data_IF_051852995317
#
_entry.id   IF_051852995317
#
_cell.length_a   1.000
_cell.length_b   1.000
_cell.length_c   1.000
_cell.angle_alpha   90.00
_cell.angle_beta   90.00
_cell.angle_gamma   90.00
#
_symmetry.space_group_name_H-M   'P 1'
#
loop_
_entity.id
_entity.type
_entity.pdbx_description
1 polymer ?
#
# COMPACT_ATOMS: atom_id res chain seq x y z
N UNK A 1 -7.97 -13.54 28.77
CA UNK A 1 -9.28 -13.35 28.42
C UNK A 1 -9.48 -12.57 27.08
N UNK A 2 -10.12 -13.05 26.28
CA UNK A 2 -10.15 -12.44 24.90
C UNK A 2 -10.68 -10.65 25.53
N UNK A 3 -9.75 -9.97 24.50
CA UNK A 3 -10.92 -8.62 24.39
C UNK A 3 -12.51 -8.71 23.83
N UNK A 4 -13.26 -7.99 24.30
CA UNK A 4 -14.92 -8.25 23.49
C UNK A 4 -14.55 -7.75 22.14
N UNK A 5 -15.50 -8.51 21.55
CA UNK A 5 -16.11 -8.44 20.42
C UNK A 5 -16.45 -6.70 19.84
N UNK A 6 -15.68 -6.64 18.53
CA UNK A 6 -16.21 -4.88 18.32
C UNK A 6 -17.33 -4.93 17.29
N UNK A 7 -17.74 -4.13 16.80
CA UNK A 7 -18.54 -3.56 15.48
C UNK A 7 -18.04 -2.59 15.06
N UNK A 8 -17.11 -3.09 14.33
CA UNK A 8 -16.48 -1.94 13.19
C UNK A 8 -17.01 -1.55 11.65
N UNK A 9 -17.12 -0.10 11.61
CA UNK A 9 -17.86 0.26 10.84
C UNK A 9 -16.58 0.58 9.40
N UNK A 10 -16.48 -0.09 8.48
CA UNK A 10 -15.24 0.22 7.40
C UNK A 10 -15.49 0.92 6.03
N UNK A 11 -15.44 2.24 6.10
CA UNK A 11 -15.89 3.04 4.90
C UNK A 11 -14.69 3.20 3.75
N UNK A 12 -15.03 2.60 2.42
CA UNK A 12 -14.64 3.02 1.39
C UNK A 12 -14.91 3.26 0.14
N UNK A 13 -14.21 3.99 -1.03
CA UNK A 13 -14.87 3.92 -2.08
C UNK A 13 -13.89 3.24 -3.41
N UNK A 14 -12.85 1.96 -2.73
CA UNK A 14 -12.78 1.36 -3.71
C UNK A 14 -12.08 -0.04 -2.50
N UNK A 15 -12.61 -1.21 -2.84
CA UNK A 15 -12.27 -2.39 -2.20
C UNK A 15 -12.46 -3.65 -3.27
N UNK A 16 -12.41 -4.90 -2.98
CA UNK A 16 -11.94 -5.91 -4.21
C UNK A 16 -13.63 -6.36 -4.30
N UNK A 17 -13.96 -6.24 -5.39
CA UNK A 17 -12.67 -7.12 -6.54
C UNK A 17 -12.09 -6.26 -7.56
N UNK A 18 -12.13 -4.74 -7.01
CA UNK A 18 -11.34 -4.23 -7.21
C UNK A 18 -9.81 -4.28 -7.60
N UNK A 19 -8.93 -4.33 -8.26
CA UNK A 19 -7.29 -4.16 -8.58
C UNK A 19 -6.81 -3.37 -8.24
N UNK A 20 -6.43 -2.94 -6.65
CA UNK A 20 -5.25 -2.40 -6.47
C UNK A 20 -5.07 -2.44 -5.56
N UNK A 21 -3.75 -1.81 -4.72
CA UNK A 21 -2.84 -2.03 -3.22
C UNK A 21 -4.06 -1.98 -2.13
N UNK A 22 -4.54 -0.60 -2.72
CA UNK A 22 -5.50 -0.25 -1.19
C UNK A 22 -6.76 -0.98 -1.00
N UNK A 23 -7.47 -1.72 -2.11
CA UNK A 23 -8.87 -2.67 -2.22
C UNK A 23 -8.09 -4.01 -1.69
N UNK A 24 -6.75 -4.40 -1.84
CA UNK A 24 -6.48 -5.44 -1.03
C UNK A 24 -6.10 -5.45 0.54
N UNK A 25 -5.37 -4.60 0.49
CA UNK A 25 -5.41 -4.08 2.12
C UNK A 25 -6.43 -4.42 2.84
N UNK A 26 -7.64 -3.45 2.60
CA UNK A 26 -8.81 -3.43 3.18
C UNK A 26 -9.25 -4.91 2.84
N UNK A 27 -9.48 -5.50 2.34
CA UNK A 27 -9.65 -7.37 2.25
C UNK A 27 -9.25 -7.94 3.30
N UNK A 28 -7.87 -7.89 2.95
CA UNK A 28 -7.40 -8.34 4.47
C UNK A 28 -7.39 -8.02 5.46
N UNK A 29 -7.62 -6.80 6.01
CA UNK A 29 -8.02 -6.06 7.14
C UNK A 29 -9.50 -6.63 7.84
N UNK A 30 -10.28 -6.56 6.78
CA UNK A 30 -11.90 -7.30 6.77
C UNK A 30 -11.96 -8.70 7.42
N UNK A 31 -11.35 -9.42 6.16
CA UNK A 31 -11.25 -10.76 6.48
C UNK A 31 -10.58 -11.31 8.04
N UNK A 32 -9.21 -10.43 8.21
CA UNK A 32 -8.88 -10.42 9.35
C UNK A 32 -9.58 -10.18 10.68
N UNK A 33 -10.19 -9.03 10.94
CA UNK A 33 -10.91 -8.60 11.95
C UNK A 33 -12.52 -9.74 11.84
N UNK A 34 -12.65 -9.87 10.76
CA UNK A 34 -13.85 -11.25 10.83
C UNK A 34 -13.25 -12.47 11.55
N UNK A 35 -12.32 -13.28 10.88
CA UNK A 35 -11.20 -13.97 11.63
C UNK A 35 -11.29 -13.73 12.85
N UNK A 36 -10.76 -13.19 13.60
CA UNK A 36 -10.83 -12.49 15.11
C UNK A 36 -12.15 -12.38 15.56
N UNK A 37 -13.61 -12.87 14.95
CA UNK A 37 -14.16 -12.93 15.95
C UNK A 37 -15.15 -11.21 15.84
N UNK A 38 -15.01 -10.13 15.19
CA UNK A 38 -15.46 -9.08 14.85
C UNK A 38 -16.12 -9.03 13.97
N UNK A 39 -17.23 -7.78 14.40
CA UNK A 39 -18.29 -7.57 13.30
C UNK A 39 -18.09 -6.69 12.58
N UNK A 40 -17.78 -6.53 11.21
CA UNK A 40 -17.24 -5.58 10.31
C UNK A 40 -18.42 -5.55 9.19
N UNK A 41 -18.96 -4.02 9.63
CA UNK A 41 -19.87 -3.68 8.67
C UNK A 41 -19.30 -2.43 7.84
N UNK A 42 -19.11 -3.13 6.22
CA UNK A 42 -18.71 -2.41 4.87
C UNK A 42 -19.32 -1.68 4.41
N UNK A 43 -18.89 -0.61 3.97
CA UNK A 43 -19.81 0.75 3.67
C UNK A 43 -19.11 1.10 2.04
N UNK A 44 -19.30 0.75 0.50
CA UNK A 44 -18.94 1.30 -0.50
C UNK A 44 -20.19 1.41 -1.87
N UNK A 45 -18.71 2.05 -2.33
CA UNK A 45 -19.85 2.61 -3.63
C UNK A 45 -20.48 0.66 -4.40
N UNK A 46 -21.72 0.73 -4.91
CA UNK A 46 -21.92 0.04 -5.73
C UNK A 46 -20.83 -0.96 -7.23
N UNK A 47 -20.27 -1.84 -7.26
CA UNK A 47 -19.42 -2.37 -8.12
C UNK A 47 -20.54 -3.09 -9.54
N UNK A 48 -20.06 -3.62 -10.54
CA UNK A 48 -20.68 -4.10 -11.73
C UNK A 48 -21.16 -5.46 -10.97
N UNK A 49 -20.06 -6.24 -10.31
CA UNK A 49 -20.25 -7.76 -9.83
C UNK A 49 -21.08 -7.73 -8.59
N UNK A 50 -21.81 -6.56 -8.14
CA UNK A 50 -22.87 -6.74 -7.27
C UNK A 50 -24.35 -6.80 -7.72
N UNK A 51 -24.48 -8.06 -7.13
CA UNK A 51 -25.86 -8.74 -7.81
C UNK A 51 -26.90 -7.56 -6.86
N UNK A 52 -28.29 -7.26 -7.64
CA UNK A 52 -29.03 -6.54 -7.65
C UNK A 52 -29.75 -6.83 -5.92
N UNK A 53 -29.84 -8.39 -5.40
CA UNK A 53 -30.59 -8.69 -4.93
C UNK A 53 -29.58 -9.19 -3.36
N UNK A 54 -28.38 -8.80 -3.72
CA UNK A 54 -27.35 -9.05 -2.31
C UNK A 54 -27.20 -8.55 -0.81
N UNK A 55 -28.22 -8.65 -0.01
CA UNK A 55 -28.53 -8.83 1.34
C UNK A 55 -27.73 -9.30 1.65
N UNK A 56 -26.57 -8.61 2.32
CA UNK A 56 -25.44 -8.97 3.37
C UNK A 56 -25.95 -7.70 4.17
N UNK A 57 -26.30 -8.13 5.06
CA UNK A 57 -26.94 -7.31 6.63
C UNK A 57 -25.43 -6.08 6.87
N UNK A 58 -24.15 -7.06 6.68
CA UNK A 58 -23.51 -6.38 7.04
C UNK A 58 -22.31 -5.44 5.87
N UNK A 59 -23.37 -5.63 4.57
CA UNK A 59 -22.80 -4.44 3.50
C UNK A 59 -23.27 -3.83 3.14
N UNK A 60 -23.24 -2.45 3.07
CA UNK A 60 -24.40 -1.45 2.65
C UNK A 60 -23.41 -0.72 1.44
N UNK A 61 -24.56 -0.85 0.31
CA UNK A 61 -24.18 -0.47 -1.28
C UNK A 61 -24.43 0.65 -0.89
N UNK A 62 -23.98 2.14 -1.67
CA UNK A 62 -24.48 3.34 -2.06
C UNK A 62 -24.38 3.62 -3.40
N UNK A 63 -24.90 4.33 -3.93
CA UNK A 63 -24.59 4.79 -5.40
C UNK A 63 -23.23 5.34 -4.99
N UNK A 64 -22.73 4.86 -6.45
CA UNK A 64 -21.23 5.61 -7.48
C UNK A 64 -21.37 6.36 -8.82
N UNK A 65 -20.20 7.41 -8.72
CA UNK A 65 -19.97 7.84 -9.96
C UNK A 65 -18.76 7.32 -10.29
N UNK A 66 -18.55 7.05 -11.50
CA UNK A 66 -17.32 6.76 -11.96
C UNK A 66 -16.24 7.85 -12.37
N UNK A 67 -15.21 7.44 -11.94
CA UNK A 67 -13.89 8.44 -11.68
C UNK A 67 -13.28 8.61 -13.23
N UNK A 68 -13.19 9.56 -13.57
CA UNK A 68 -12.71 10.12 -14.93
C UNK A 68 -11.08 9.93 -15.03
N UNK A 69 -10.76 9.00 -16.15
CA UNK A 69 -9.23 8.84 -16.13
C UNK A 69 -8.83 7.10 -15.19
N UNK A 70 -10.05 6.80 -14.48
CA UNK A 70 -9.39 5.30 -14.22
C UNK A 70 -10.76 4.66 -14.15
N UNK A 71 -10.62 3.66 -15.10
CA UNK A 71 -11.72 2.88 -15.30
C UNK A 71 -12.23 1.72 -14.21
N UNK A 72 -13.15 2.06 -13.61
CA UNK A 72 -13.71 0.44 -12.43
C UNK A 72 -13.75 1.44 -11.23
N UNK A 73 -12.68 2.81 -11.34
CA UNK A 73 -13.10 3.33 -9.87
C UNK A 73 -14.02 4.24 -10.35
N UNK A 74 -14.71 4.22 -9.03
CA UNK A 74 -16.14 4.72 -8.61
C UNK A 74 -15.89 6.14 -7.06
N UNK A 75 -16.28 7.02 -7.31
CA UNK A 75 -16.57 7.93 -6.31
C UNK A 75 -17.31 7.75 -5.53
N UNK A 76 -18.16 7.42 -3.99
CA UNK A 76 -19.18 6.97 -3.55
C UNK A 76 -19.49 8.70 -3.58
N UNK A 77 -21.23 8.91 -3.69
CA UNK A 77 -21.98 9.29 -3.73
C UNK A 77 -22.24 10.06 -1.94
N UNK A 78 -22.84 10.61 -1.46
CA UNK A 78 -23.00 11.28 -0.15
C UNK A 78 -24.17 10.70 0.29
N UNK A 79 -23.61 9.85 1.10
CA UNK A 79 -25.09 9.25 2.17
C UNK A 79 -25.17 9.35 3.59
N UNK A 80 -25.08 10.52 3.71
CA UNK A 80 -25.02 11.15 5.11
C UNK A 80 -26.32 10.79 5.87
N UNK A 81 -27.40 10.87 5.69
CA UNK A 81 -28.87 10.76 6.13
C UNK A 81 -28.75 9.36 6.01
N UNK A 82 -28.16 8.28 4.98
CA UNK A 82 -28.33 7.04 4.71
C UNK A 82 -27.89 6.69 6.49
N UNK A 83 -26.92 7.02 6.50
CA UNK A 83 -25.42 6.26 7.50
C UNK A 83 -26.12 7.44 8.86
N UNK A 84 -26.76 8.13 8.89
CA UNK A 84 -27.33 8.40 9.84
C UNK A 84 -28.36 7.60 10.30
N UNK A 85 -29.37 7.33 9.83
CA UNK A 85 -30.44 6.08 9.97
C UNK A 85 -30.24 4.60 10.62
N UNK A 86 -28.54 4.57 9.55
CA UNK A 86 -28.59 3.15 10.21
C UNK A 86 -27.43 3.00 11.43
N UNK A 87 -26.67 3.87 11.63
CA UNK A 87 -26.17 4.22 12.95
C UNK A 87 -26.98 4.40 14.59
N UNK A 88 -27.80 5.02 13.90
CA UNK A 88 -28.93 5.19 15.17
C UNK A 88 -29.75 3.73 15.55
N UNK A 89 -29.64 3.02 14.36
CA UNK A 89 -30.71 1.52 14.67
C UNK A 89 -29.06 0.57 15.09
N UNK A 90 -28.29 0.76 14.62
CA UNK A 90 -27.38 -0.48 14.73
C UNK A 90 -25.87 0.60 14.70
N UNK A 91 -25.48 0.87 16.36
CA UNK A 91 -24.58 1.26 16.23
C UNK A 91 -23.15 1.10 16.17
N UNK A 92 -22.59 1.30 15.53
CA UNK A 92 -20.21 1.10 15.14
C UNK A 92 -20.29 1.58 16.71
N UNK A 93 -19.04 0.43 17.46
CA UNK A 93 -17.86 1.01 18.03
C UNK A 93 -17.14 2.12 17.64
N UNK A 94 -16.87 1.88 16.45
CA UNK A 94 -15.51 2.77 16.15
C UNK A 94 -15.86 2.71 14.44
N UNK A 95 -15.26 3.52 13.68
CA UNK A 95 -15.22 3.59 12.07
C UNK A 95 -13.66 3.95 11.68
N UNK A 96 -13.70 2.88 10.78
CA UNK A 96 -12.47 3.41 9.72
C UNK A 96 -12.71 3.50 8.64
N UNK A 97 -12.53 4.67 8.19
CA UNK A 97 -12.66 5.50 6.96
C UNK A 97 -11.17 5.47 5.92
N UNK A 98 -11.38 4.61 5.30
CA UNK A 98 -10.29 4.44 4.03
C UNK A 98 -9.62 5.52 3.08
N UNK A 99 -11.32 6.22 3.07
CA UNK A 99 -11.10 6.98 1.47
C UNK A 99 -11.79 8.45 2.06
N UNK A 100 -11.17 9.27 1.22
CA UNK A 100 -11.55 10.55 1.88
C UNK A 100 -12.24 11.64 1.14
N UNK A 101 -12.76 10.63 -0.16
CA UNK A 101 -13.93 10.77 -0.91
C UNK A 101 -14.84 11.32 -0.47
N UNK A 102 -15.97 11.86 -1.12
CA UNK A 102 -17.70 12.49 -0.47
C UNK A 102 -18.71 11.12 0.08
N UNK A 103 -18.19 9.86 0.02
CA UNK A 103 -18.72 8.92 1.26
C UNK A 103 -17.92 9.14 2.54
N UNK A 104 -16.77 8.94 2.55
CA UNK A 104 -15.77 9.17 3.33
C UNK A 104 -16.41 10.42 4.07
N UNK A 105 -16.05 11.53 3.14
CA UNK A 105 -16.68 12.65 4.43
C UNK A 105 -17.96 12.30 4.87
N UNK A 106 -19.42 11.92 4.42
CA UNK A 106 -20.47 11.78 5.12
C UNK A 106 -20.42 11.02 6.32
N UNK A 107 -19.73 9.88 6.09
CA UNK A 107 -19.32 8.62 7.32
C UNK A 107 -18.61 9.90 8.59
N UNK A 108 -17.31 10.78 8.06
CA UNK A 108 -16.86 11.04 9.15
C UNK A 108 -17.94 11.93 9.97
N UNK A 109 -19.09 12.57 8.83
CA UNK A 109 -20.24 13.89 9.52
C UNK A 109 -20.95 13.41 10.68
N UNK A 110 -21.20 12.01 9.73
CA UNK A 110 -22.67 11.03 10.44
C UNK A 110 -21.81 10.54 11.91
N UNK A 111 -20.49 10.10 11.95
CA UNK A 111 -19.93 9.81 12.94
C UNK A 111 -19.44 10.63 13.64
N UNK A 112 -19.64 11.97 14.00
CA UNK A 112 -19.30 13.36 14.51
C UNK A 112 -20.50 14.09 15.03
N UNK A 113 -21.73 13.24 14.65
CA UNK A 113 -22.82 13.81 14.85
C UNK A 113 -23.10 12.75 15.73
N UNK A 114 -22.64 11.80 15.75
CA UNK A 114 -23.43 10.41 16.47
C UNK A 114 -22.48 9.99 17.83
N UNK A 115 -21.61 11.02 17.87
CA UNK A 115 -20.14 10.98 18.87
C UNK A 115 -19.56 9.61 18.64
N UNK A 116 -19.54 8.44 17.53
CA UNK A 116 -18.99 7.60 17.13
C UNK A 116 -16.91 7.69 16.83
N UNK A 117 -16.44 7.28 17.37
CA UNK A 117 -15.13 7.35 17.08
C UNK A 117 -14.63 7.02 15.97
N UNK A 118 -13.74 7.63 14.86
CA UNK A 118 -13.07 7.47 13.64
C UNK A 118 -11.94 7.40 13.89
N UNK A 119 -11.35 6.35 13.09
CA UNK A 119 -9.75 6.50 12.30
C UNK A 119 -10.05 6.50 11.31
N UNK A 120 -8.52 7.01 10.95
CA UNK A 120 -8.97 6.70 9.46
C UNK A 120 -7.39 6.43 8.49
N UNK A 121 -7.10 6.44 7.18
CA UNK A 121 -6.20 5.21 6.50
C UNK A 121 -6.01 6.51 5.58
N UNK A 122 -4.29 7.13 5.84
CA UNK A 122 -3.93 7.78 4.79
C UNK A 122 -3.33 6.65 3.94
N UNK A 123 -3.86 6.97 2.48
CA UNK A 123 -3.81 6.13 1.14
C UNK A 123 -3.71 6.52 -0.05
N UNK A 124 -3.27 8.00 0.17
CA UNK A 124 -3.51 9.10 -0.83
C UNK A 124 -1.58 9.67 -1.31
N UNK A 125 -1.16 9.33 -2.30
CA UNK A 125 0.42 9.72 -2.61
C UNK A 125 0.49 11.49 -3.26
N UNK A 126 0.23 12.13 -2.58
CA UNK A 126 1.23 13.12 -3.03
C UNK A 126 1.88 14.02 -4.47
N UNK A 127 2.50 12.83 -4.40
CA UNK A 127 3.94 12.98 -5.33
C UNK A 127 2.86 12.89 -6.96
N UNK A 128 2.18 11.95 -6.95
CA UNK A 128 1.38 12.34 -8.31
C UNK A 128 0.66 13.69 -8.13
N UNK A 129 0.39 14.31 -7.33
CA UNK A 129 -0.51 15.65 -7.99
C UNK A 129 1.15 16.86 -7.85
N UNK A 130 2.10 16.40 -7.63
CA UNK A 130 3.02 17.80 -8.11
C UNK A 130 3.91 17.62 -9.13
N UNK A 131 3.31 16.07 -10.20
CA UNK A 131 4.08 16.21 -11.30
C UNK A 131 3.58 17.30 -12.49
N UNK A 132 2.73 18.02 -12.87
CA UNK A 132 2.30 19.02 -13.35
C UNK A 132 2.47 20.76 -13.52
N UNK A 133 3.40 20.91 -14.06
CA UNK A 133 3.35 22.35 -13.95
C UNK A 133 1.81 23.50 -13.85
N UNK A 134 1.40 24.11 -13.29
CA UNK A 134 -0.08 24.47 -13.40
C UNK A 134 -1.09 24.13 -12.66
N UNK A 135 -0.59 23.50 -11.21
CA UNK A 135 -2.14 23.18 -10.37
C UNK A 135 -1.14 23.08 -9.09
N UNK A 136 -0.05 24.23 -8.63
CA UNK A 136 0.34 24.25 -7.09
C UNK A 136 -1.14 24.53 -6.33
N UNK A 137 -1.96 25.51 -6.67
CA UNK A 137 -3.35 26.06 -5.73
C UNK A 137 -4.00 24.55 -5.60
N UNK A 138 -4.42 23.82 -6.63
CA UNK A 138 -5.41 22.61 -6.34
C UNK A 138 -4.72 21.87 -5.49
N UNK A 139 -3.45 21.43 -5.57
CA UNK A 139 -2.40 20.57 -4.93
C UNK A 139 -2.54 21.12 -3.83
N UNK A 140 -2.55 22.48 -3.23
CA UNK A 140 -2.51 23.14 -1.46
C UNK A 140 -3.86 22.86 -1.54
N UNK A 141 -4.71 23.42 -2.07
CA UNK A 141 -6.37 22.91 -1.38
C UNK A 141 -6.41 21.75 -1.43
N UNK A 142 -6.37 20.70 -2.45
CA UNK A 142 -6.37 19.36 -1.90
C UNK A 142 -5.59 18.96 -0.59
N UNK A 143 -4.48 19.45 -0.42
CA UNK A 143 -3.51 19.08 1.06
C UNK A 143 -4.00 19.51 2.22
N UNK A 144 -4.72 20.78 2.29
CA UNK A 144 -6.11 21.58 3.17
C UNK A 144 -6.71 20.56 3.51
N UNK A 145 -7.45 19.84 2.30
CA UNK A 145 -8.55 19.35 2.61
C UNK A 145 -8.06 18.10 3.33
N UNK A 146 -6.81 17.38 2.71
CA UNK A 146 -6.70 15.98 3.66
C UNK A 146 -6.13 16.01 5.03
N UNK A 147 -5.68 17.50 5.20
CA UNK A 147 -5.23 17.64 6.42
C UNK A 147 -6.53 18.30 7.68
N UNK A 148 -7.38 19.03 7.18
CA UNK A 148 -8.67 19.64 7.87
C UNK A 148 -9.34 18.05 7.81
N UNK A 149 -9.35 17.09 6.58
CA UNK A 149 -10.19 15.53 7.05
C UNK A 149 -9.76 14.89 8.43
N UNK A 150 -8.14 14.74 7.90
CA UNK A 150 -7.60 13.14 8.91
C UNK A 150 -7.63 14.24 10.60
N UNK A 151 -7.26 15.60 11.06
CA UNK A 151 -7.44 16.14 11.77
C UNK A 151 -8.55 16.05 12.61
N UNK A 152 -9.52 15.65 12.21
CA UNK A 152 -10.95 15.47 12.76
C UNK A 152 -11.21 14.69 13.17
N UNK A 153 -10.20 13.22 12.73
CA UNK A 153 -10.51 11.88 14.12
C UNK A 153 -9.44 11.62 14.87
N UNK A 154 -9.65 10.36 15.13
CA UNK A 154 -9.12 10.40 16.63
C UNK A 154 -7.59 10.10 16.33
N UNK A 155 -7.30 9.22 15.28
CA UNK A 155 -6.39 8.25 14.76
C UNK A 155 -6.38 8.43 13.21
N UNK A 156 -4.79 8.53 12.57
CA UNK A 156 -4.71 8.64 11.10
C UNK A 156 -3.82 7.52 11.23
N UNK A 157 -4.19 6.40 10.62
CA UNK A 157 -3.36 5.32 9.67
C UNK A 157 -2.19 5.68 8.62
N UNK A 158 -0.82 5.55 8.77
CA UNK A 158 -0.31 6.23 7.98
C UNK A 158 0.99 4.13 7.43
N UNK A 159 0.80 4.30 6.14
CA UNK A 159 1.68 2.87 5.49
C UNK A 159 3.09 2.66 5.88
N UNK A 160 3.95 3.79 6.34
CA UNK A 160 5.28 4.32 5.87
C UNK A 160 6.10 5.33 7.02
N UNK A 161 6.47 4.89 7.72
CA UNK A 161 7.80 5.74 8.49
C UNK A 161 7.61 7.54 8.26
N UNK A 162 8.41 7.04 6.46
CA UNK A 162 8.44 8.28 5.22
C UNK A 162 7.02 8.95 5.67
N UNK A 163 5.91 8.69 5.36
CA UNK A 163 5.10 9.00 5.13
C UNK A 163 4.80 9.63 5.86
N UNK A 164 4.54 9.02 7.41
CA UNK A 164 4.68 9.91 8.83
C UNK A 164 4.99 11.45 8.85
N UNK A 165 6.50 10.78 8.83
CA UNK A 165 7.53 12.34 8.89
C UNK A 165 7.11 13.08 7.65
N UNK A 166 6.53 13.07 6.92
CA UNK A 166 6.03 14.26 5.62
C UNK A 166 4.92 14.92 5.57
N UNK A 167 4.29 13.85 6.31
CA UNK A 167 2.30 14.46 6.92
C UNK A 167 2.67 15.04 8.33
N UNK A 168 3.82 14.64 9.03
CA UNK A 168 3.85 15.68 10.22
C UNK A 168 4.41 16.92 10.41
N UNK A 169 5.43 16.85 8.99
CA UNK A 169 5.92 18.08 8.57
C UNK A 169 4.93 19.21 7.81
N UNK A 170 3.77 18.86 7.30
CA UNK A 170 2.84 19.26 7.09
C UNK A 170 1.33 19.30 7.46
N UNK A 171 1.53 19.29 9.55
CA UNK A 171 0.65 19.54 10.28
C UNK A 171 -0.41 18.59 10.35
N UNK A 172 -0.20 17.18 9.66
CA UNK A 172 -1.11 16.79 10.09
C UNK A 172 -0.72 16.01 11.67
N UNK A 173 -1.61 15.86 12.50
CA UNK A 173 -2.03 15.04 13.84
C UNK A 173 -2.28 14.18 13.58
N UNK A 174 -1.75 13.09 15.05
CA UNK A 174 -2.41 11.78 15.56
C UNK A 174 -1.92 10.82 14.45
N UNK A 175 -1.19 10.85 14.03
CA UNK A 175 -0.44 9.63 12.97
C UNK A 175 0.06 8.45 13.66
N UNK A 176 -0.03 7.16 13.40
CA UNK A 176 0.78 5.96 13.52
C UNK A 176 0.73 5.05 12.44
N UNK A 177 1.49 4.38 12.71
CA UNK A 177 1.86 3.54 11.71
C UNK A 177 1.32 2.40 11.41
N UNK A 178 0.68 1.96 10.49
CA UNK A 178 0.30 0.76 9.56
C UNK A 178 0.54 0.45 8.63
N UNK A 179 1.80 -0.27 8.38
CA UNK A 179 2.42 -0.60 7.38
C UNK A 179 1.71 -2.28 7.16
N UNK A 180 1.86 -2.86 5.96
CA UNK A 180 1.40 -4.13 5.24
C UNK A 180 2.57 -5.19 5.49
N UNK A 181 1.20 -6.30 5.46
CA UNK A 181 1.71 -7.91 5.29
C UNK A 181 1.96 -8.31 4.13
N UNK A 182 2.58 -9.46 4.25
CA UNK A 182 2.41 -10.16 2.70
C UNK A 182 1.62 -11.99 2.88
N UNK A 183 0.90 -12.51 2.22
CA UNK A 183 0.32 -13.75 2.42
C UNK A 183 1.85 -14.89 2.07
N UNK A 184 2.75 -14.73 2.93
CA UNK A 184 3.57 -16.01 2.83
C UNK A 184 3.54 -17.13 2.41
N UNK A 185 2.37 -18.04 1.91
CA UNK A 185 1.69 -18.90 1.80
C UNK A 185 1.71 -19.01 0.76
N UNK A 186 0.81 -18.46 -0.07
CA UNK A 186 1.13 -17.59 -1.56
C UNK A 186 2.31 -17.17 -1.99
N UNK A 187 2.58 -16.69 -1.56
CA UNK A 187 3.89 -16.03 -2.31
C UNK A 187 5.19 -16.72 -1.77
N UNK A 188 6.16 -17.80 -2.36
CA UNK A 188 6.56 -18.78 -1.76
C UNK A 188 7.54 -18.98 -2.41
N UNK A 189 8.65 -19.62 -2.27
CA UNK A 189 9.42 -19.73 -3.73
C UNK A 189 9.52 -21.23 -4.01
N UNK A 190 8.22 -22.00 -2.93
CA UNK A 190 8.22 -23.47 -3.22
C UNK A 190 7.36 -23.51 -4.33
N UNK A 191 6.74 -22.39 -5.02
CA UNK A 191 5.83 -21.82 -6.33
C UNK A 191 6.47 -21.64 -7.31
N UNK A 192 8.03 -22.22 -7.36
CA UNK A 192 8.73 -21.79 -8.65
C UNK A 192 8.83 -23.15 -9.86
N UNK A 193 8.46 -22.93 -10.86
CA UNK A 193 7.78 -23.40 -12.04
C UNK A 193 8.85 -23.86 -13.23
N UNK A 194 9.42 -24.82 -13.31
CA UNK A 194 10.76 -25.12 -14.39
C UNK A 194 9.45 -24.95 -15.54
N UNK A 195 8.54 -25.41 -15.84
CA UNK A 195 7.40 -25.69 -17.08
C UNK A 195 7.08 -23.83 -17.19
N UNK A 196 7.29 -23.49 -16.34
CA UNK A 196 6.75 -21.89 -16.55
C UNK A 196 8.22 -21.16 -16.86
N UNK A 197 9.15 -21.62 -16.64
CA UNK A 197 10.88 -21.04 -16.74
C UNK A 197 10.92 -21.80 -18.34
N UNK A 198 10.73 -22.84 -18.99
CA UNK A 198 10.96 -23.52 -20.08
C UNK A 198 10.13 -22.43 -21.14
N UNK A 199 9.18 -22.34 -20.73
CA UNK A 199 8.11 -21.22 -21.85
C UNK A 199 8.82 -20.06 -21.84
N UNK A 200 9.23 -19.31 -20.87
CA UNK A 200 9.95 -18.32 -21.32
C UNK A 200 11.23 -18.06 -22.35
N UNK A 201 11.53 -19.36 -22.40
CA UNK A 201 12.65 -19.84 -23.16
C UNK A 201 13.50 -19.52 -21.93
N UNK A 202 13.82 -19.99 -20.89
CA UNK A 202 14.84 -20.71 -19.98
C UNK A 202 15.56 -21.57 -19.94
N UNK A 203 17.11 -21.98 -19.95
CA UNK A 203 17.66 -22.98 -19.15
C UNK A 203 17.98 -22.40 -17.89
N UNK A 204 17.85 -23.86 -17.14
CA UNK A 204 18.17 -24.17 -15.87
C UNK A 204 19.17 -22.97 -14.83
N UNK A 205 20.28 -22.37 -15.80
CA UNK A 205 21.23 -21.55 -15.22
C UNK A 205 20.92 -20.13 -15.57
N UNK A 206 19.91 -20.07 -17.11
CA UNK A 206 19.63 -18.55 -17.12
C UNK A 206 18.71 -17.73 -16.07
N UNK A 207 18.88 -16.55 -16.02
CA UNK A 207 18.18 -15.48 -15.35
C UNK A 207 17.35 -14.93 -15.63
N UNK A 208 15.94 -15.10 -15.07
CA UNK A 208 14.73 -14.16 -14.99
C UNK A 208 14.67 -12.91 -14.37
N UNK A 209 14.22 -11.92 -14.97
CA UNK A 209 14.33 -10.38 -14.09
C UNK A 209 12.67 -10.24 -14.26
N UNK A 210 12.46 -10.07 -13.50
CA UNK A 210 10.75 -9.61 -12.81
C UNK A 210 10.56 -8.47 -13.04
N UNK A 211 9.64 -8.16 -13.20
CA UNK A 211 9.00 -6.82 -13.17
C UNK A 211 7.45 -6.82 -12.61
N UNK A 212 6.83 -6.45 -11.54
CA UNK A 212 5.26 -6.90 -11.55
C UNK A 212 4.70 -5.05 -11.08
N UNK A 213 4.32 -4.81 -11.87
CA UNK A 213 3.46 -3.76 -11.74
C UNK A 213 2.36 -3.32 -13.12
N UNK A 214 1.32 -2.13 -12.46
CA UNK A 214 0.89 -1.47 -13.66
C UNK A 214 2.27 -0.92 -15.03
N UNK A 215 1.81 -0.84 -16.03
CA UNK A 215 2.64 -0.59 -17.11
C UNK A 215 2.19 1.06 -17.77
N UNK A 216 2.95 1.79 -16.67
CA UNK A 216 2.60 3.28 -16.74
C UNK A 216 4.02 4.21 -16.31
N UNK A 217 3.78 5.12 -16.97
CA UNK A 217 4.74 6.36 -16.37
C UNK A 217 5.59 6.28 -14.77
N UNK A 218 4.81 6.52 -13.83
CA UNK A 218 5.56 6.30 -12.54
C UNK A 218 5.74 5.57 -12.01
N UNK A 219 5.79 3.99 -12.49
CA UNK A 219 6.53 2.61 -12.29
C UNK A 219 7.60 3.08 -12.83
N UNK A 220 8.68 4.15 -13.88
CA UNK A 220 10.00 4.21 -13.97
C UNK A 220 10.34 3.46 -15.29
N UNK A 221 9.44 2.83 -16.12
CA UNK A 221 9.81 1.92 -17.10
C UNK A 221 11.13 2.36 -18.05
N UNK A 222 11.51 3.57 -18.16
CA UNK A 222 12.75 3.64 -19.28
C UNK A 222 13.90 3.44 -18.11
N UNK A 223 13.76 3.47 -16.90
CA UNK A 223 14.80 2.89 -15.54
C UNK A 223 15.16 1.89 -15.71
N UNK A 224 13.49 0.64 -15.80
CA UNK A 224 13.70 -0.59 -15.69
C UNK A 224 14.73 -0.86 -16.77
N UNK A 225 13.86 -0.63 -18.30
CA UNK A 225 15.01 -0.67 -19.32
C UNK A 225 16.41 -0.76 -19.45
N UNK A 226 16.55 0.49 -18.97
CA UNK A 226 18.43 0.36 -18.70
C UNK A 226 19.08 -0.19 -17.41
N UNK A 227 18.81 -0.22 -16.47
CA UNK A 227 19.48 -1.73 -15.82
C UNK A 227 19.34 -3.16 -15.98
N UNK A 228 18.39 -3.21 -17.07
CA UNK A 228 18.06 -4.13 -17.40
C UNK A 228 19.25 -4.30 -18.88
N UNK A 229 19.59 -3.47 -19.29
CA UNK A 229 20.43 -4.00 -20.74
C UNK A 229 21.89 -3.59 -19.80
N UNK A 230 22.14 -2.55 -18.87
CA UNK A 230 23.16 -2.84 -17.84
C UNK A 230 23.97 -4.12 -17.38
N UNK A 231 22.56 -4.92 -16.97
CA UNK A 231 22.75 -6.25 -16.13
C UNK A 231 23.52 -7.10 -17.69
N UNK A 232 23.14 -6.93 -18.88
CA UNK A 232 22.98 -7.84 -19.80
C UNK A 232 24.71 -7.84 -20.57
N UNK A 233 24.78 -6.35 -20.50
CA UNK A 233 26.35 -5.68 -20.77
C UNK A 233 27.40 -6.40 -19.25
N UNK A 234 26.72 -5.93 -18.25
CA UNK A 234 27.97 -6.76 -17.11
C UNK A 234 27.92 -8.17 -16.92
N UNK A 235 27.29 -8.89 -17.70
CA UNK A 235 27.46 -10.02 -17.55
C UNK A 235 26.71 -11.13 -18.53
N UNK A 236 27.59 -10.81 -19.98
CA UNK A 236 27.36 -11.39 -21.27
C UNK A 236 27.24 -12.78 -21.38
N UNK A 237 27.91 -13.40 -19.96
CA UNK A 237 27.52 -15.29 -20.31
C UNK A 237 26.62 -15.44 -19.39
N UNK A 238 25.79 -14.74 -18.89
CA UNK A 238 24.72 -14.80 -18.53
C UNK A 238 23.85 -15.07 -19.83
N UNK A 239 22.90 -15.92 -19.79
CA UNK A 239 21.52 -15.80 -20.40
C UNK A 239 20.64 -15.27 -19.37
N UNK A 240 20.17 -13.93 -20.21
CA UNK A 240 18.65 -13.21 -18.91
C UNK A 240 17.63 -13.06 -20.19
N UNK A 241 16.22 -13.12 -19.68
CA UNK A 241 15.26 -12.45 -20.02
C UNK A 241 14.39 -11.61 -19.04
N UNK A 242 13.88 -10.53 -19.43
CA UNK A 242 12.81 -9.47 -18.68
C UNK A 242 11.28 -9.78 -18.61
N UNK A 243 10.81 -10.32 -17.85
CA UNK A 243 9.67 -10.45 -17.60
C UNK A 243 8.82 -9.55 -17.07
N UNK A 244 7.22 -9.48 -17.90
CA UNK A 244 7.17 -8.25 -17.44
C UNK A 244 5.42 -8.45 -17.11
N UNK A 245 5.06 -8.61 -15.56
CA UNK A 245 3.73 -8.96 -15.45
C UNK A 245 2.92 -7.82 -14.88
N UNK A 246 1.95 -8.29 -15.82
CA UNK A 246 0.82 -6.49 -15.24
C UNK A 246 0.61 -5.85 -17.09
N UNK A 247 -0.15 -4.82 -16.78
CA UNK A 247 -0.89 -4.21 -18.01
C UNK A 247 -0.65 -2.69 -17.69
N UNK A 248 -1.39 -1.95 -18.68
CA UNK A 248 -0.96 -0.52 -18.63
C UNK A 248 -0.69 0.45 -20.15
N UNK A 249 -1.12 1.51 -19.78
CA UNK A 249 -1.01 2.79 -21.25
C UNK A 249 1.05 2.19 -22.01
N UNK A 250 1.53 2.23 -21.14
CA UNK A 250 2.81 1.95 -21.67
C UNK A 250 3.37 0.58 -22.54
N UNK A 251 2.12 -0.28 -22.55
CA UNK A 251 2.49 -1.63 -22.98
C UNK A 251 3.07 -1.72 -24.17
N UNK A 252 2.22 -1.22 -25.36
CA UNK A 252 2.24 -1.19 -26.65
C UNK A 252 4.04 -0.56 -26.98
N UNK A 253 4.09 0.20 -26.26
CA UNK A 253 5.49 1.30 -26.46
C UNK A 253 6.66 0.41 -25.96
N UNK A 254 6.38 -0.31 -24.84
CA UNK A 254 7.38 -1.35 -24.43
C UNK A 254 7.59 -2.37 -25.07
N UNK A 255 6.54 -3.34 -25.97
CA UNK A 255 6.75 -3.95 -26.33
C UNK A 255 7.61 -3.67 -27.91
N UNK A 256 7.71 -2.73 -28.32
CA UNK A 256 7.87 -2.01 -29.24
C UNK A 256 9.85 -1.80 -29.01
N UNK A 257 10.42 -1.23 -28.32
CA UNK A 257 11.43 -1.25 -27.22
C UNK A 257 11.81 -2.44 -27.22
N UNK A 258 11.32 -3.34 -26.56
CA UNK A 258 11.95 -4.90 -26.00
C UNK A 258 10.96 -5.98 -26.74
N UNK A 259 11.57 -5.97 -27.87
CA UNK A 259 10.79 -7.30 -29.23
C UNK A 259 11.40 -8.79 -27.91
N UNK A 260 12.42 -8.56 -27.22
CA UNK A 260 13.08 -9.80 -26.85
C UNK A 260 12.12 -10.28 -25.30
N UNK A 261 11.62 -9.32 -24.56
CA UNK A 261 10.79 -9.48 -22.93
C UNK A 261 9.47 -9.64 -23.31
N UNK A 262 8.99 -10.31 -22.37
CA UNK A 262 8.15 -11.30 -22.02
C UNK A 262 7.19 -10.33 -21.00
N UNK A 263 5.56 -10.10 -21.92
CA UNK A 263 4.64 -9.44 -21.06
C UNK A 263 3.85 -10.64 -21.17
N UNK A 264 3.34 -10.56 -20.06
CA UNK A 264 2.36 -12.14 -19.09
C UNK A 264 1.07 -11.45 -19.23
N UNK A 265 0.95 -10.07 -19.19
CA UNK A 265 -0.39 -9.58 -18.62
C UNK A 265 -0.67 -9.26 -17.52
N UNK A 266 -1.90 -9.55 -16.86
CA UNK A 266 -1.99 -9.04 -15.66
C UNK A 266 -2.43 -10.49 -14.89
N UNK A 267 -1.78 -10.85 -14.04
CA UNK A 267 -2.20 -12.39 -13.67
C UNK A 267 -2.46 -12.15 -11.83
N UNK A 268 -2.99 -12.63 -11.08
CA UNK A 268 -3.78 -13.26 -9.59
C UNK A 268 -3.20 -14.30 -9.31
N UNK A 269 -3.46 -14.33 -7.76
CA UNK A 269 -3.58 -15.43 -7.01
C UNK A 269 -2.24 -16.34 -7.42
N UNK A 270 -2.55 -17.56 -7.29
CA UNK A 270 -1.38 -18.23 -7.48
C UNK A 270 -0.38 -18.73 -8.88
N UNK A 271 -1.32 -17.97 -9.88
CA UNK A 271 -0.71 -17.59 -10.92
C UNK A 271 0.40 -16.48 -10.93
N UNK A 272 0.15 -15.48 -10.02
CA UNK A 272 1.11 -14.33 -9.89
C UNK A 272 2.15 -14.69 -8.84
N UNK A 273 1.58 -15.18 -7.57
CA UNK A 273 2.80 -16.13 -6.74
C UNK A 273 3.87 -16.64 -7.58
N UNK A 274 3.35 -17.73 -8.48
CA UNK A 274 4.11 -18.64 -9.50
C UNK A 274 5.45 -17.80 -10.29
N UNK A 275 4.90 -16.92 -11.29
CA UNK A 275 5.67 -15.69 -11.55
C UNK A 275 7.17 -14.84 -11.05
N UNK A 276 6.46 -14.56 -9.37
CA UNK A 276 7.35 -14.51 -8.75
C UNK A 276 8.72 -15.10 -8.64
N UNK A 277 7.87 -16.59 -7.80
CA UNK A 277 8.53 -17.29 -7.21
C UNK A 277 9.78 -17.83 -8.59
N UNK A 278 9.69 -18.04 -9.86
CA UNK A 278 10.11 -18.53 -11.02
C UNK A 278 11.31 -17.53 -11.51
N UNK A 279 11.18 -16.46 -10.85
CA UNK A 279 11.83 -15.54 -10.97
C UNK A 279 13.58 -15.60 -10.20
N UNK A 280 14.53 -14.83 -10.43
CA UNK A 280 15.87 -14.61 -9.60
C UNK A 280 15.82 -13.09 -9.47
N UNK A 281 15.69 -12.25 -9.99
CA UNK A 281 15.53 -10.53 -9.46
C UNK A 281 14.28 -9.84 -10.11
N UNK A 282 14.35 -9.09 -8.84
CA UNK A 282 13.17 -8.18 -9.05
C UNK A 282 13.76 -6.58 -8.84
N UNK A 283 13.51 -5.93 -10.34
CA UNK A 283 13.56 -4.77 -10.18
C UNK A 283 12.63 -3.83 -10.53
N UNK A 284 13.11 -2.69 -9.54
CA UNK A 284 11.69 -1.62 -8.92
C UNK A 284 12.19 -0.70 -8.92
N UNK A 285 12.11 0.06 -10.12
CA UNK A 285 12.58 1.48 -10.20
C UNK A 285 11.79 2.62 -9.95
N UNK A 286 10.55 2.65 -9.49
CA UNK A 286 9.07 3.02 -9.19
C UNK A 286 9.82 4.53 -8.60
N UNK A 287 9.31 5.45 -8.94
CA UNK A 287 9.68 6.85 -8.11
C UNK A 287 8.44 7.16 -7.44
N UNK A 288 7.43 6.26 -7.36
CA UNK A 288 5.70 7.28 -6.50
C UNK A 288 5.21 5.72 -6.04
N UNK A 289 5.35 5.59 -5.28
CA UNK A 289 4.73 4.37 -4.14
C UNK A 289 3.61 4.89 -2.90
N UNK A 290 2.34 4.65 -2.70
CA UNK A 290 2.51 4.74 -1.40
C UNK A 290 2.60 3.51 -0.22
N UNK A 291 2.86 3.01 -0.80
CA UNK A 291 3.68 1.32 0.07
C UNK A 291 4.32 0.46 -1.03
N UNK A 292 3.73 0.12 -1.83
CA UNK A 292 4.35 -0.88 -2.58
C UNK A 292 4.75 -2.48 -2.49
N UNK A 293 3.55 -3.16 -1.96
CA UNK A 293 3.19 -4.49 -1.46
C UNK A 293 3.87 -5.31 -2.74
N UNK A 294 4.32 -5.00 -3.64
CA UNK A 294 5.18 -5.91 -4.88
C UNK A 294 6.61 -6.09 -4.39
N UNK A 295 6.43 -5.38 -3.84
CA UNK A 295 8.43 -5.69 -3.25
C UNK A 295 8.07 -6.68 -1.39
N UNK A 296 7.52 -6.42 -1.15
CA UNK A 296 6.98 -7.72 0.31
C UNK A 296 6.83 -9.03 -0.63
N UNK A 297 5.99 -9.29 -1.63
CA UNK A 297 5.25 -10.51 -2.90
C UNK A 297 6.75 -10.64 -3.00
N UNK A 298 7.77 -10.29 -4.06
CA UNK A 298 8.72 -10.28 -4.33
C UNK A 298 9.98 -10.66 -3.77
N UNK A 299 9.99 -10.26 -2.26
CA UNK A 299 11.16 -10.39 -0.75
C UNK A 299 10.62 -12.42 -0.25
N UNK A 300 8.96 -12.12 0.18
CA UNK A 300 8.49 -13.56 0.41
C UNK A 300 9.10 -14.50 -0.78
N UNK A 301 8.81 -14.34 -2.04
CA UNK A 301 9.36 -14.91 -2.89
C UNK A 301 10.53 -15.51 -3.63
N UNK A 302 11.34 -14.66 -2.10
CA UNK A 302 12.63 -15.14 -2.44
C UNK A 302 13.11 -14.77 -4.11
N UNK A 303 13.14 -13.26 -4.51
CA UNK A 303 13.76 -12.74 -5.31
C UNK A 303 14.90 -12.06 -4.47
N UNK A 304 15.63 -11.50 -5.20
CA UNK A 304 16.98 -10.39 -5.20
C UNK A 304 16.23 -9.28 -5.64
N UNK A 305 15.90 -8.03 -4.74
CA UNK A 305 14.74 -7.04 -4.96
C UNK A 305 15.63 -5.65 -5.04
N UNK A 306 16.30 -5.16 -6.35
CA UNK A 306 16.77 -3.92 -6.40
C UNK A 306 15.65 -2.30 -6.66
N UNK A 307 15.53 -1.67 -5.91
CA UNK A 307 14.34 -0.39 -5.91
C UNK A 307 15.06 0.53 -5.11
N UNK A 308 14.82 1.69 -5.22
CA UNK A 308 14.81 3.31 -3.83
C UNK A 308 14.36 3.02 -3.00
N UNK A 309 15.70 3.63 -2.20
CA UNK A 309 15.34 3.80 -0.52
C UNK A 309 13.73 4.51 -0.23
N UNK A 310 12.80 4.16 -0.42
CA UNK A 310 11.33 4.37 0.13
C UNK A 310 10.52 3.77 0.29
N UNK A 311 9.27 4.15 0.61
CA UNK A 311 8.14 3.29 1.26
C UNK A 311 8.63 1.72 1.47
N UNK A 312 8.02 1.42 0.91
CA UNK A 312 8.05 0.04 1.77
C UNK A 312 9.23 -0.99 1.42
N UNK A 313 10.33 -0.62 0.50
CA UNK A 313 11.49 -0.75 0.25
C UNK A 313 12.30 -0.27 1.45
N UNK A 314 12.28 1.46 1.20
CA UNK A 314 12.94 1.81 2.79
C UNK A 314 12.67 1.16 4.24
N UNK A 315 11.54 -0.05 4.45
CA UNK A 315 11.11 -0.17 5.12
C UNK A 315 11.21 -1.22 5.62
N UNK A 316 11.68 -2.29 4.62
CA UNK A 316 12.11 -3.79 4.48
C UNK A 316 13.17 -4.45 3.62
N UNK A 317 13.69 -3.58 3.10
CA UNK A 317 15.02 -3.87 2.55
C UNK A 317 16.54 -3.16 3.22
N UNK A 318 17.26 -4.42 3.80
CA UNK A 318 18.48 -3.97 4.35
C UNK A 318 19.50 -4.15 3.34
N UNK A 319 20.18 -3.07 2.72
CA UNK A 319 21.11 -2.95 1.86
C UNK A 319 22.10 -3.97 1.58
N UNK A 320 22.29 -4.97 0.89
CA UNK A 320 23.71 -6.03 0.88
C UNK A 320 22.86 -6.91 1.27
N UNK A 321 21.63 -7.07 2.37
CA UNK A 321 21.82 -8.12 3.04
C UNK A 321 20.40 -8.74 3.09
N UNK A 322 19.12 -8.13 2.51
CA UNK A 322 18.16 -9.32 2.01
C UNK A 322 17.57 -7.99 0.71
N UNK A 323 18.49 -7.66 -0.02
CA UNK A 323 18.16 -7.10 -1.50
C UNK A 323 19.32 -5.39 -1.20
N UNK A 324 18.62 -5.02 -2.78
CA UNK A 324 19.51 -3.75 -3.22
C UNK A 324 18.76 -2.21 -2.95
N UNK A 325 19.43 -1.44 -2.42
CA UNK A 325 18.98 0.02 -2.61
C UNK A 325 19.71 0.97 -3.07
N UNK A 326 19.02 1.99 -3.97
CA UNK A 326 19.54 3.08 -4.41
C UNK A 326 18.79 4.17 -4.20
N UNK A 327 19.22 5.39 -3.99
CA UNK A 327 18.74 6.68 -3.27
C UNK A 327 17.34 7.09 -4.46
N UNK A 328 16.46 7.20 -3.84
CA UNK A 328 15.64 8.18 -4.29
C UNK A 328 16.11 8.89 -5.71
N UNK A 329 15.44 8.62 -7.29
CA UNK A 329 16.26 9.71 -8.20
C UNK A 329 17.61 9.10 -9.04
N UNK A 330 18.80 8.98 -8.13
CA UNK A 330 19.45 7.64 -8.86
C UNK A 330 19.75 7.19 -9.81
N UNK A 331 19.37 6.95 -10.71
CA UNK A 331 19.21 6.31 -11.58
C UNK A 331 20.41 5.42 -11.97
N UNK A 332 21.82 6.07 -12.63
CA UNK A 332 22.82 5.62 -12.30
C UNK A 332 23.52 4.48 -11.20
N UNK A 333 23.17 4.59 -9.64
CA UNK A 333 23.36 4.33 -8.69
C UNK A 333 22.45 2.94 -8.62
N UNK A 334 21.03 2.82 -9.18
CA UNK A 334 20.14 1.69 -9.33
C UNK A 334 20.72 0.98 -10.11
N UNK A 335 21.24 1.51 -11.22
CA UNK A 335 21.71 0.42 -12.60
C UNK A 335 23.24 -0.14 -12.15
N UNK A 336 24.17 0.44 -10.94
CA UNK A 336 24.70 -0.45 -10.39
C UNK A 336 24.47 -1.02 -9.08
N UNK A 337 23.73 -0.79 -8.53
CA UNK A 337 22.57 -1.77 -7.29
C UNK A 337 22.87 -2.92 -8.16
N UNK A 338 21.91 -3.13 -9.24
CA UNK A 338 21.36 -4.03 -10.04
C UNK A 338 22.36 -5.46 -10.43
N UNK A 339 23.55 -4.57 -10.97
CA UNK A 339 25.45 -5.18 -11.37
C UNK A 339 25.60 -5.79 -10.14
N UNK A 340 25.81 -5.13 -9.44
CA UNK A 340 26.42 -5.98 -7.57
C UNK A 340 25.79 -7.10 -7.65
N UNK A 341 24.65 -7.53 -7.57
CA UNK A 341 23.94 -8.64 -7.24
C UNK A 341 24.44 -9.64 -8.12
N UNK A 342 25.35 -9.56 -9.44
CA UNK A 342 25.79 -10.72 -9.92
C UNK A 342 26.85 -10.90 -10.19
N UNK A 343 27.90 -10.11 -9.46
CA UNK A 343 29.24 -10.06 -9.16
C UNK A 343 29.51 -11.13 -8.80
N UNK A 344 29.04 -12.00 -8.01
CA UNK A 344 28.89 -13.39 -7.04
C UNK A 344 27.89 -13.98 -7.22
N UNK A 345 27.47 -15.20 -7.24
CA UNK A 345 26.35 -16.14 -7.42
C UNK A 345 25.79 -16.46 -5.64
N UNK A 346 26.98 -16.39 -5.03
CA UNK A 346 26.79 -16.51 -3.41
C UNK A 346 26.09 -15.29 -2.72
N UNK A 347 26.64 -14.50 -3.52
CA UNK A 347 26.23 -13.04 -2.62
C UNK A 347 24.76 -12.94 -2.86
N UNK A 348 24.13 -13.19 -4.61
CA UNK A 348 22.97 -13.35 -4.98
C UNK A 348 22.08 -14.40 -4.36
N UNK A 349 22.28 -15.80 -4.00
CA UNK A 349 21.75 -16.58 -3.28
C UNK A 349 21.71 -16.17 -1.65
N UNK A 350 22.18 -16.04 -1.09
CA UNK A 350 22.58 -15.36 -0.16
C UNK A 350 21.16 -14.32 0.18
N UNK A 351 21.33 -13.44 -0.61
CA UNK A 351 20.58 -12.07 -0.20
C UNK A 351 18.93 -12.94 -1.16
N UNK A 352 18.79 -13.71 -1.41
CA UNK A 352 17.49 -14.08 -1.75
C UNK A 352 16.88 -15.19 -0.20
N UNK A 353 18.08 -15.84 0.29
CA UNK A 353 17.31 -16.49 1.63
C UNK A 353 17.27 -15.60 2.47
N UNK A 354 18.00 -14.62 2.63
CA UNK A 354 17.69 -13.09 3.57
C UNK A 354 16.05 -12.86 3.42
N UNK A 355 15.91 -12.36 2.53
CA UNK A 355 14.31 -11.69 1.70
C UNK A 355 13.53 -12.40 1.70
N UNK A 356 13.46 -13.81 1.97
CA UNK A 356 12.27 -14.90 2.06
C UNK A 356 12.35 -15.26 3.79
N UNK A 357 13.93 -14.98 4.39
CA UNK A 357 13.52 -15.12 6.10
C UNK A 357 13.02 -13.71 6.75
N UNK A 358 13.32 -12.46 6.10
CA UNK A 358 12.70 -11.63 6.54
C UNK A 358 11.09 -11.58 6.17
N UNK A 359 10.89 -11.85 5.26
CA UNK A 359 9.48 -11.59 4.80
C UNK A 359 8.85 -12.66 5.16
N UNK A 360 9.04 -13.45 5.90
CA UNK A 360 8.46 -14.74 6.62
C UNK A 360 7.69 -14.33 8.10
N UNK A 361 8.06 -12.73 8.33
CA UNK A 361 7.99 -12.38 9.71
C UNK A 361 6.69 -11.14 9.83
N UNK A 362 6.59 -11.26 8.29
CA UNK A 362 5.96 -10.04 7.65
C UNK A 362 4.59 -10.44 7.74
N UNK A 363 3.66 -10.80 8.37
CA UNK A 363 2.22 -12.14 8.74
C UNK A 363 0.85 -10.54 8.23
N UNK A 364 -0.02 -11.03 7.75
CA UNK A 364 -1.29 -9.96 7.67
C UNK A 364 -1.78 -10.65 9.11
N UNK A 365 -1.43 -11.33 9.78
CA UNK A 365 -2.13 -11.32 11.24
C UNK A 365 -1.52 -10.60 12.14
N UNK A 366 -0.34 -10.42 12.16
CA UNK A 366 0.38 -9.19 13.15
C UNK A 366 0.03 -8.50 12.67
N UNK A 367 -0.22 -7.58 11.72
CA UNK A 367 -0.81 -6.28 10.95
C UNK A 367 -2.45 -6.29 11.20
N UNK A 368 -3.05 -7.17 11.39
CA UNK A 368 -4.40 -7.03 11.60
C UNK A 368 -4.79 -7.13 13.28
N UNK A 369 -3.52 -7.65 13.79
CA UNK A 369 -3.69 -7.25 15.55
C UNK A 369 -3.51 -5.66 15.90
N UNK A 370 -2.17 -5.46 14.86
CA UNK A 370 -1.82 -3.98 15.09
C UNK A 370 -3.07 -3.02 14.98
N UNK A 371 -4.25 -3.13 13.65
CA UNK A 371 -4.80 -2.90 13.30
C UNK A 371 -6.12 -2.37 14.55
N UNK A 372 -6.56 -4.01 14.84
CA UNK A 372 -7.13 -4.00 15.96
C UNK A 372 -6.99 -2.59 17.70
N UNK A 373 -5.96 -2.97 17.56
CA UNK A 373 -5.26 -2.35 19.09
C UNK A 373 -5.44 -0.79 18.65
N UNK A 374 -5.21 -0.52 17.38
CA UNK A 374 -4.86 1.31 16.88
C UNK A 374 -6.82 1.54 16.71
N UNK A 375 -7.77 0.36 16.68
CA UNK A 375 -8.98 0.75 16.78
C UNK A 375 -9.79 0.96 18.22
N UNK A 376 -9.13 -0.18 18.94
CA UNK A 376 -9.06 0.61 20.64
C UNK A 376 -9.07 1.56 20.93
N UNK A 377 -7.43 1.55 20.66
CA UNK A 377 -7.21 3.06 21.57
C UNK A 377 -8.13 4.25 21.08
N UNK A 378 -8.57 4.05 20.09
CA UNK A 378 -9.33 5.52 19.47
C UNK A 378 -10.51 5.40 19.95
N UNK A 379 -11.08 4.34 20.60
CA UNK A 379 -12.87 4.51 21.38
C UNK A 379 -11.89 5.27 23.05
N UNK A 380 -10.89 5.09 23.73
CA UNK A 380 -10.76 5.37 24.65
C UNK A 380 -10.77 7.15 24.69
N UNK A 381 -11.36 7.22 25.67
CA UNK A 381 -11.57 8.80 26.55
C UNK A 381 -10.03 9.05 26.41
N UNK A 382 -10.09 10.54 25.24
CA UNK A 382 -8.95 11.26 25.74
C UNK A 382 -8.22 11.75 26.93
N UNK A 383 -6.98 11.37 27.28
CA UNK A 383 -6.33 11.77 28.73
C UNK A 383 -6.64 13.44 28.59
N UNK A 384 -7.52 14.83 29.55
CA UNK A 384 -7.73 15.81 29.83
C UNK A 384 -6.25 16.29 29.78
N UNK A 385 -5.60 16.53 28.69
CA UNK A 385 -4.10 17.51 28.89
C UNK A 385 -4.74 18.04 30.06
N UNK A 386 -4.12 18.02 31.15
CA UNK A 386 -4.33 19.21 32.34
C UNK A 386 -3.02 20.45 32.03
N UNK A 387 -4.31 21.71 31.95
CA UNK A 387 -3.81 22.83 31.42
C UNK A 387 -2.82 23.24 32.17
N UNK A 388 -1.38 23.09 32.27
CA UNK A 388 -0.41 23.17 33.40
C UNK A 388 0.02 24.91 32.72
N UNK A 389 -0.40 25.28 34.16
CA UNK A 389 -0.06 26.84 34.23
C UNK A 389 -0.68 27.90 33.14
N UNK A 390 -2.05 28.72 34.19
CA UNK A 390 -2.10 30.21 33.48
C UNK A 390 -0.76 30.87 33.89
N UNK A 391 -0.36 31.94 32.84
CA UNK A 391 1.05 32.60 32.52
C UNK A 391 0.82 34.00 33.94
N UNK A 392 -0.18 33.61 34.82
CA UNK A 392 -0.12 34.75 35.87
C UNK A 392 -0.06 34.43 37.03
N UNK A 393 0.70 33.32 37.37
CA UNK A 393 1.31 32.85 38.28
C UNK A 393 2.74 33.23 38.85
N UNK A 394 3.42 33.64 37.36
CA UNK A 394 4.76 34.26 37.84
C UNK A 394 5.26 35.68 37.88
N UNK A 395 4.00 36.57 38.33
CA UNK A 395 4.24 37.55 38.57
C UNK A 395 4.04 38.23 39.96
N UNK A 396 4.50 37.17 40.77
CA UNK A 396 4.51 37.31 42.45
C UNK A 396 5.16 37.81 43.41
N UNK A 397 6.39 36.93 42.76
CA UNK A 397 7.76 36.87 43.76
C UNK A 397 8.69 37.83 43.08
N UNK A 398 8.76 39.04 42.48
CA UNK A 398 9.75 39.80 42.06
C UNK A 398 9.84 41.34 42.70
N UNK A 399 8.96 41.38 44.08
CA UNK A 399 8.59 42.61 45.03
C UNK A 399 9.17 42.09 46.34
N UNK A 400 10.08 42.08 47.02
CA UNK A 400 10.52 41.95 48.80
C UNK A 400 11.85 41.32 48.98
N UNK A 401 13.08 42.09 48.53
CA UNK A 401 14.28 41.30 48.91
C UNK A 401 15.28 42.15 48.72
#
# INVERSE_FOLDING_TARGET
MNAPSLHVALISETFPPEINGVANTLGRLVEGLRGRGHRVQLIRPRQDVDQEHATDDDVLLTRGWPLPGYPGLQWGLSSLHKLLRRWQRQRPDVLYIATEGPLGLSALRAARRLAIPVVSGFHTNFQQYTGHYGFALLTRAMTNYLRWFHNRTQLTLVPSVGQQVDLQRRDFQRLALLARGVDSQLFNPRRRSEALRTSWGLEPDDLAVVHVGRLAAEKNLSLLIKAFRALQQAQPQHRMRLILVGDGPLRNELQAQLPDALFCGLQRGEALATHYASGDLFLFPSLSETFGNVVLEALASSLAVVAFDQAAAAQHIHHQHNGMLARPGDEAGFCTAACELLTDSEVLRRIRLNARRHASHLSWDGIVMQFEQHLRSAMQPRPKIANTGSPDEIRGEMQDG
#
